data_IF_446264945359
#
_entry.id   IF_446264945359
#
_cell.length_a   1.000
_cell.length_b   1.000
_cell.length_c   1.000
_cell.angle_alpha   90.00
_cell.angle_beta   90.00
_cell.angle_gamma   90.00
#
_symmetry.space_group_name_H-M   'P 1'
#
loop_
_entity.id
_entity.type
_entity.pdbx_description
1 polymer ?
#
# COMPACT_ATOMS: atom_id res chain seq x y z
N UNK A 1 29.78 -15.72 -8.61
CA UNK A 1 29.81 -15.09 -9.81
C UNK A 1 28.32 -14.86 -10.24
N UNK A 2 27.15 -15.72 -9.91
CA UNK A 2 25.79 -16.21 -10.43
C UNK A 2 24.74 -15.21 -9.58
N UNK A 3 24.55 -13.76 -9.32
CA UNK A 3 23.77 -13.08 -8.28
C UNK A 3 23.16 -11.63 -8.53
N UNK A 4 23.53 -12.08 -9.99
CA UNK A 4 21.82 -11.16 -10.94
C UNK A 4 20.69 -11.11 -10.38
N UNK A 5 19.88 -10.26 -9.63
CA UNK A 5 19.07 -10.07 -9.26
C UNK A 5 18.09 -8.67 -9.59
N UNK A 6 17.23 -8.13 -9.64
CA UNK A 6 16.14 -7.25 -9.62
C UNK A 6 15.62 -7.16 -7.84
N UNK A 7 15.47 -5.40 -7.69
CA UNK A 7 15.25 -5.61 -5.97
C UNK A 7 14.22 -4.65 -6.14
N UNK A 8 12.80 -4.94 -6.09
CA UNK A 8 11.52 -4.43 -6.02
C UNK A 8 11.74 -3.43 -4.42
N UNK A 9 11.63 -2.43 -4.42
CA UNK A 9 12.40 -1.15 -3.03
C UNK A 9 10.78 -0.67 -2.84
N UNK A 10 9.84 -0.81 -3.74
CA UNK A 10 8.39 -0.13 -3.40
C UNK A 10 7.68 -0.51 -2.18
N UNK A 11 8.22 -1.63 -2.09
CA UNK A 11 6.97 -2.63 -1.23
C UNK A 11 7.36 -2.41 0.27
N UNK A 12 6.95 -2.09 1.38
CA UNK A 12 6.58 -1.61 2.72
C UNK A 12 6.34 -2.91 3.27
N UNK A 13 6.86 -3.27 4.82
CA UNK A 13 7.37 -4.15 5.39
C UNK A 13 5.58 -4.60 5.83
N UNK A 14 5.03 -4.37 5.87
CA UNK A 14 3.57 -4.08 6.38
C UNK A 14 2.38 -5.09 5.12
N UNK A 15 3.46 -4.56 4.08
CA UNK A 15 2.33 -5.55 2.99
C UNK A 15 2.58 -7.05 3.44
N UNK A 16 1.67 -7.88 2.50
CA UNK A 16 1.52 -9.37 3.27
C UNK A 16 2.57 -9.72 2.09
N UNK A 17 3.29 -10.75 2.35
CA UNK A 17 4.34 -10.76 1.32
C UNK A 17 3.99 -12.25 0.11
N UNK A 18 2.68 -13.20 0.94
CA UNK A 18 2.43 -13.84 0.07
C UNK A 18 1.69 -13.47 -1.27
N UNK A 19 0.57 -12.32 -1.11
CA UNK A 19 0.23 -11.62 -1.86
C UNK A 19 1.25 -10.54 -3.05
N UNK A 20 2.26 -9.89 -2.76
CA UNK A 20 3.44 -9.43 -2.90
C UNK A 20 4.40 -10.47 -3.95
N UNK A 21 4.81 -11.65 -3.05
CA UNK A 21 5.71 -12.15 -4.03
C UNK A 21 4.40 -12.98 -5.07
N UNK A 22 3.57 -13.25 -4.46
CA UNK A 22 2.38 -14.15 -5.74
C UNK A 22 2.50 -13.10 -7.23
N UNK A 23 1.93 -11.60 -7.13
CA UNK A 23 2.08 -10.33 -7.78
C UNK A 23 3.35 -10.12 -8.29
N UNK A 24 4.18 -10.03 -8.09
CA UNK A 24 5.72 -9.79 -8.34
C UNK A 24 5.69 -11.34 -9.56
N UNK A 25 5.72 -12.73 -8.62
CA UNK A 25 6.39 -13.59 -9.88
C UNK A 25 5.47 -13.94 -10.73
N UNK A 26 4.00 -13.59 -11.04
CA UNK A 26 3.02 -13.87 -11.94
C UNK A 26 3.05 -13.32 -12.89
N UNK A 27 3.44 -11.69 -12.66
CA UNK A 27 3.65 -10.43 -13.61
C UNK A 27 4.87 -10.68 -13.86
N UNK A 28 6.16 -11.25 -13.31
CA UNK A 28 7.37 -11.41 -14.15
C UNK A 28 7.31 -12.52 -14.93
N UNK A 29 6.52 -13.48 -14.69
CA UNK A 29 6.38 -14.98 -15.82
C UNK A 29 5.10 -14.58 -17.20
N UNK A 30 3.98 -13.99 -16.56
CA UNK A 30 3.07 -14.20 -17.70
C UNK A 30 2.66 -12.74 -17.93
N UNK A 31 3.39 -11.64 -17.55
CA UNK A 31 3.37 -9.91 -17.81
C UNK A 31 3.69 -9.78 -19.43
N UNK A 32 3.16 -9.03 -19.96
CA UNK A 32 3.57 -8.79 -21.30
C UNK A 32 4.85 -7.53 -21.14
N UNK A 33 6.54 -7.71 -21.61
CA UNK A 33 6.77 -6.27 -21.88
C UNK A 33 6.59 -5.56 -22.40
N UNK A 34 6.23 -4.15 -21.74
CA UNK A 34 5.71 -3.05 -22.62
C UNK A 34 6.97 -2.41 -23.98
N UNK A 35 6.62 -2.04 -24.61
CA UNK A 35 7.47 -0.89 -25.61
C UNK A 35 8.28 -0.03 -24.99
N UNK A 36 7.68 0.46 -24.49
CA UNK A 36 8.47 1.63 -23.46
C UNK A 36 8.46 1.29 -22.06
N UNK A 37 9.31 2.14 -20.82
CA UNK A 37 9.15 1.55 -19.72
C UNK A 37 8.26 2.93 -19.54
N UNK A 38 6.89 2.85 -18.66
CA UNK A 38 5.99 3.63 -18.43
C UNK A 38 6.39 4.63 -17.42
N UNK A 39 6.65 6.05 -18.07
CA UNK A 39 6.98 7.27 -16.88
C UNK A 39 5.78 7.23 -16.14
N UNK A 40 5.86 6.64 -14.78
CA UNK A 40 4.61 6.43 -14.17
C UNK A 40 5.43 6.52 -12.35
N UNK A 41 4.37 7.85 -11.86
CA UNK A 41 4.51 7.55 -10.38
C UNK A 41 3.50 6.59 -9.75
N UNK A 42 4.42 6.12 -8.83
CA UNK A 42 3.14 4.92 -8.19
C UNK A 42 2.12 6.25 -7.16
N UNK A 43 0.94 5.18 -7.07
CA UNK A 43 -0.10 6.03 -6.54
C UNK A 43 0.68 6.66 -4.85
N UNK A 44 0.11 7.85 -4.53
CA UNK A 44 1.20 8.91 -3.03
C UNK A 44 0.19 8.29 -2.25
N UNK A 45 -1.01 8.09 -1.97
CA UNK A 45 -1.98 7.44 -1.31
C UNK A 45 -2.99 6.38 -1.02
N UNK A 46 -3.31 5.74 0.36
CA UNK A 46 -3.94 4.64 0.25
C UNK A 46 -5.28 4.73 -0.87
N UNK A 47 -5.71 5.64 -1.26
CA UNK A 47 -7.52 6.13 -1.77
C UNK A 47 -7.56 6.09 -3.34
N UNK A 48 -5.97 6.32 -3.13
CA UNK A 48 -5.39 6.82 -5.19
C UNK A 48 -4.97 5.02 -5.14
N UNK A 49 -4.17 4.65 -4.75
CA UNK A 49 -4.35 2.91 -4.62
C UNK A 49 -5.18 2.06 -4.56
N UNK A 50 -5.78 2.29 -4.00
CA UNK A 50 -7.40 1.79 -4.01
C UNK A 50 -8.02 1.41 -5.48
N UNK A 51 -8.16 3.05 -5.84
CA UNK A 51 -8.94 3.09 -7.09
C UNK A 51 -7.95 2.75 -8.11
N UNK A 52 -7.18 2.68 -8.14
CA UNK A 52 -5.92 1.98 -9.16
C UNK A 52 -6.27 0.20 -9.39
N UNK A 53 -6.01 -0.08 -8.11
CA UNK A 53 -6.38 -1.28 -7.99
C UNK A 53 -7.46 -2.22 -8.21
N UNK A 54 -8.90 -1.16 -7.82
CA UNK A 54 -10.13 -1.62 -8.03
C UNK A 54 -10.58 -1.59 -9.90
N UNK A 55 -9.65 -0.38 -10.69
CA UNK A 55 -10.26 0.08 -11.76
C UNK A 55 -9.11 -1.08 -12.74
N UNK A 56 -8.37 -1.50 -12.47
CA UNK A 56 -7.15 -2.71 -12.53
C UNK A 56 -7.86 -3.96 -13.46
N UNK A 57 -7.71 -4.30 -14.72
CA UNK A 57 -8.15 -5.41 -15.37
C UNK A 57 -7.53 -6.43 -15.04
N UNK A 58 -6.10 -5.90 -15.04
CA UNK A 58 -4.91 -7.48 -14.76
C UNK A 58 -4.95 -8.02 -13.56
N UNK A 59 -5.11 -7.08 -12.47
CA UNK A 59 -5.66 -7.48 -11.51
C UNK A 59 -6.59 -8.09 -11.43
N UNK A 60 -7.70 -7.61 -11.88
CA UNK A 60 -8.80 -8.45 -11.78
C UNK A 60 -8.52 -9.94 -12.59
N UNK A 61 -7.93 -10.21 -13.56
CA UNK A 61 -7.36 -11.42 -14.14
C UNK A 61 -6.43 -12.08 -12.80
N UNK A 62 -5.76 -11.40 -12.42
CA UNK A 62 -4.88 -12.15 -12.02
C UNK A 62 -5.25 -12.82 -10.06
N UNK A 63 -6.36 -11.91 -9.40
CA UNK A 63 -6.86 -12.48 -8.48
C UNK A 63 -8.52 -12.84 -8.47
N UNK A 64 -8.58 -12.66 -9.52
CA UNK A 64 -10.41 -13.15 -9.84
C UNK A 64 -11.37 -11.87 -9.38
N UNK A 65 -12.24 -11.38 -9.91
CA UNK A 65 -13.41 -10.44 -9.45
C UNK A 65 -13.95 -10.57 -8.27
N UNK A 66 -14.16 -11.80 -7.26
CA UNK A 66 -14.19 -11.73 -6.16
C UNK A 66 -13.71 -11.39 -5.21
N UNK A 67 -12.27 -12.12 -5.26
CA UNK A 67 -11.19 -11.26 -4.17
C UNK A 67 -10.43 -10.03 -4.11
N UNK A 68 -10.64 -9.63 -5.62
CA UNK A 68 -10.08 -7.89 -6.00
C UNK A 68 -11.41 -6.91 -5.08
N UNK A 69 -13.06 -7.76 -5.36
CA UNK A 69 -13.65 -6.97 -4.52
C UNK A 69 -13.81 -7.10 -2.71
N UNK A 70 -13.12 -7.85 -2.39
CA UNK A 70 -12.93 -8.19 -1.08
C UNK A 70 -11.59 -7.10 -0.71
N UNK A 71 -10.20 -7.60 -1.54
CA UNK A 71 -10.09 -6.60 -0.99
C UNK A 71 -9.76 -5.50 -0.95
N UNK A 72 -10.20 -4.85 -2.04
CA UNK A 72 -10.93 -3.37 -2.00
C UNK A 72 -11.87 -2.94 -0.84
N UNK A 73 -12.89 -4.05 -0.46
CA UNK A 73 -13.43 -3.89 0.72
C UNK A 73 -13.04 -3.51 1.80
N UNK A 74 -12.32 -4.32 2.23
CA UNK A 74 -11.41 -4.64 3.31
C UNK A 74 -10.70 -3.83 3.25
N UNK A 75 -9.84 -3.11 2.62
CA UNK A 75 -8.27 -1.74 2.28
C UNK A 75 -9.64 -0.73 2.69
N UNK A 76 -10.75 -0.34 2.12
CA UNK A 76 -11.41 1.10 2.21
C UNK A 76 -11.71 1.00 4.02
N UNK A 77 -12.54 0.09 4.06
CA UNK A 77 -12.71 -0.18 5.22
C UNK A 77 -11.70 0.78 6.60
N UNK A 78 -10.07 -0.07 5.83
CA UNK A 78 -9.03 0.61 7.15
C UNK A 78 -8.37 1.47 6.38
N UNK A 79 -8.84 2.33 5.44
CA UNK A 79 -8.76 3.69 5.04
C UNK A 79 -9.65 4.77 5.47
N UNK A 80 -10.84 4.42 5.85
CA UNK A 80 -12.05 4.65 6.07
C UNK A 80 -11.81 5.07 7.80
N UNK A 81 -10.91 4.40 8.38
CA UNK A 81 -10.55 4.55 9.91
C UNK A 81 -9.09 5.20 10.30
N UNK A 82 -8.78 5.89 9.03
CA UNK A 82 -7.74 6.60 8.83
C UNK A 82 -8.28 8.30 8.95
N UNK A 83 -7.40 9.26 9.84
CA UNK A 83 -8.36 10.61 9.51
C UNK A 83 -8.59 11.32 8.93
N UNK A 84 -7.73 10.80 7.02
CA UNK A 84 -8.13 11.71 6.18
C UNK A 84 -9.91 11.88 5.81
N UNK A 85 -10.74 11.32 6.52
CA UNK A 85 -12.65 11.53 6.48
C UNK A 85 -12.93 11.93 7.61
N UNK A 86 -12.22 12.55 8.50
CA UNK A 86 -12.98 12.93 9.63
C UNK A 86 -12.62 14.38 9.98
N UNK A 87 -12.37 14.93 9.46
CA UNK A 87 -12.35 16.75 9.04
C UNK A 87 -11.92 17.14 10.45
N UNK A 88 -12.80 18.25 11.21
CA UNK A 88 -11.79 18.85 12.44
C UNK A 88 -11.79 17.74 13.67
N UNK A 89 -12.60 16.35 13.54
CA UNK A 89 -12.37 15.51 14.77
C UNK A 89 -10.92 14.46 14.87
N UNK A 90 -10.69 15.10 16.32
CA UNK A 90 -9.33 14.54 16.54
C UNK A 90 -10.03 13.36 17.45
N UNK A 91 -9.13 12.38 17.00
CA UNK A 91 -8.72 10.74 17.37
C UNK A 91 -8.18 10.52 18.89
N UNK A 92 -8.47 9.53 19.81
CA UNK A 92 -7.51 9.33 20.99
C UNK A 92 -6.24 8.95 20.69
N UNK A 93 -6.19 8.11 19.23
CA UNK A 93 -4.46 8.16 18.65
C UNK A 93 -4.17 9.31 18.21
N UNK A 94 -4.82 10.05 18.51
CA UNK A 94 -3.74 11.53 17.29
C UNK A 94 -3.48 11.77 19.39
N UNK A 95 -3.98 12.28 19.81
CA UNK A 95 -3.97 13.06 21.24
C UNK A 95 -2.21 11.70 21.87
N UNK A 96 -2.90 10.32 21.86
CA UNK A 96 -1.91 9.88 22.73
C UNK A 96 -0.36 10.08 21.51
N UNK A 97 -0.20 9.71 20.00
CA UNK A 97 0.51 10.51 19.65
C UNK A 97 1.27 11.60 19.53
N UNK A 98 0.33 12.53 20.16
CA UNK A 98 0.33 13.94 20.94
C UNK A 98 1.74 13.98 21.68
N UNK A 99 1.14 13.26 23.07
CA UNK A 99 1.39 13.02 24.47
C UNK A 99 2.80 12.13 24.25
N UNK A 100 3.08 10.96 23.26
CA UNK A 100 4.05 10.44 23.47
C UNK A 100 4.98 11.40 23.05
N UNK A 101 4.87 12.22 21.58
CA UNK A 101 5.70 13.18 20.84
C UNK A 101 6.39 13.88 21.85
N UNK A 102 5.37 14.69 23.26
CA UNK A 102 5.34 15.74 23.85
C UNK A 102 6.31 14.96 25.07
N UNK A 103 6.18 13.71 25.26
CA UNK A 103 7.13 12.95 26.25
C UNK A 103 8.22 12.60 26.02
N UNK A 104 8.28 12.30 25.21
CA UNK A 104 10.23 12.13 24.27
C UNK A 104 10.75 13.19 24.34
N UNK A 105 10.37 14.75 23.97
CA UNK A 105 10.88 15.87 24.15
C UNK A 105 11.28 16.03 25.47
N UNK A 106 10.30 15.98 26.45
CA UNK A 106 10.47 16.52 28.10
C UNK A 106 11.61 15.49 28.40
N UNK A 107 11.48 14.58 27.82
CA UNK A 107 12.69 13.33 28.41
C UNK A 107 13.64 13.34 27.60
N UNK A 108 14.05 14.10 26.90
CA UNK A 108 15.40 14.41 25.71
C UNK A 108 16.07 16.01 26.69
N UNK A 109 15.24 16.27 27.72
CA UNK A 109 15.80 17.78 28.56
C UNK A 109 16.44 17.15 29.39
N UNK A 110 16.38 15.69 30.19
CA UNK A 110 16.89 15.22 31.39
C UNK A 110 17.86 14.14 31.21
#
# INVERSE_FOLDING_TARGET
>A
ERSARIEMRSIAPDANPYLAFYALLRTGLEGTLPAEVPEGILPDNIYDAISCFSGSAYIKQLLGSEIQNRFVALKTMQADRCPRRLGSTIKVAEIQYHHEVTNQYLWSMF
#
